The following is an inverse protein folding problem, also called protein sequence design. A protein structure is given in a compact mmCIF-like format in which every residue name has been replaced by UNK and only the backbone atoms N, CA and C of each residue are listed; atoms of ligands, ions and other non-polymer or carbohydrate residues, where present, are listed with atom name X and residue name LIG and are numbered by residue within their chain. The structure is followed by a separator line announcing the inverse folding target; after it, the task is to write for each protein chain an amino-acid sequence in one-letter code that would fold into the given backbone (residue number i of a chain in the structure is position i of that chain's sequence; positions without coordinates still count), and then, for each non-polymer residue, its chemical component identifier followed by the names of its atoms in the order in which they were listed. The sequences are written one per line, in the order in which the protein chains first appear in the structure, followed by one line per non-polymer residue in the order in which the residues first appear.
data_IF_510384865445
#
_entry.id   IF_510384865445
#
_cell.length_a   1.000
_cell.length_b   1.000
_cell.length_c   1.000
_cell.angle_alpha   90.00
_cell.angle_beta   90.00
_cell.angle_gamma   90.00
#
_symmetry.space_group_name_H-M   'P 1'
#
loop_
_entity.id
_entity.type
_entity.pdbx_description
1 polymer ?
#
# COMPACT_ATOMS: atom_id res chain seq x y z
N UNK A 1 -18.49 -20.73 2.18
CA UNK A 1 -18.00 -19.31 2.53
C UNK A 1 -16.58 -19.71 2.85
N UNK A 2 -15.00 -19.45 1.46
CA UNK A 2 -13.88 -19.04 1.99
C UNK A 2 -13.31 -18.39 2.88
N UNK A 3 -12.58 -18.45 4.26
CA UNK A 3 -12.12 -17.61 4.80
C UNK A 3 -10.62 -17.82 4.99
N UNK A 4 -9.81 -16.66 5.00
CA UNK A 4 -8.49 -16.28 4.86
C UNK A 4 -7.89 -15.74 5.81
N UNK A 5 -6.99 -16.30 6.50
CA UNK A 5 -5.94 -15.17 7.70
C UNK A 5 -4.71 -15.09 7.57
N UNK A 6 -4.54 -14.26 8.10
CA UNK A 6 -2.51 -13.09 7.76
C UNK A 6 -2.99 -12.41 8.42
N UNK A 7 -2.14 -11.18 8.26
CA UNK A 7 -1.40 -10.65 9.25
C UNK A 7 -1.29 -9.03 8.43
N UNK A 8 -0.88 -7.69 8.80
CA UNK A 8 -0.56 -6.72 8.15
C UNK A 8 1.24 -7.11 8.02
N UNK A 9 1.79 -7.10 6.79
CA UNK A 9 2.55 -7.38 6.72
C UNK A 9 3.82 -8.45 7.32
N UNK A 10 4.53 -8.33 6.79
CA UNK A 10 5.46 -9.76 6.56
C UNK A 10 6.15 -10.06 8.33
N UNK A 11 5.34 -10.31 8.70
CA UNK A 11 5.44 -10.57 10.38
C UNK A 11 6.04 -11.88 10.90
N UNK A 12 6.42 -12.41 10.19
CA UNK A 12 7.17 -13.52 10.16
C UNK A 12 8.54 -13.69 10.31
N UNK A 13 9.59 -14.19 11.05
CA UNK A 13 10.71 -14.44 11.44
C UNK A 13 11.08 -15.07 10.38
N UNK A 14 12.07 -14.46 9.18
CA UNK A 14 12.63 -15.09 7.94
C UNK A 14 12.31 -13.81 6.80
N UNK A 15 11.03 -13.41 6.68
CA UNK A 15 10.79 -12.15 5.97
C UNK A 15 9.52 -12.98 5.06
N UNK A 16 9.36 -12.38 3.89
CA UNK A 16 8.16 -12.98 2.78
C UNK A 16 8.49 -14.50 2.63
N UNK A 17 9.69 -14.92 1.97
CA UNK A 17 9.37 -16.49 1.71
C UNK A 17 8.83 -17.42 3.28
N UNK A 18 9.27 -16.68 4.41
CA UNK A 18 8.57 -17.58 5.82
C UNK A 18 7.66 -17.13 5.58
N UNK A 19 6.61 -15.86 5.38
CA UNK A 19 5.69 -15.93 5.49
C UNK A 19 4.72 -16.40 4.98
N UNK A 20 5.07 -16.84 3.58
CA UNK A 20 4.33 -17.69 2.42
C UNK A 20 4.05 -18.98 2.94
N UNK A 21 5.16 -19.68 3.88
CA UNK A 21 4.60 -20.76 4.13
C UNK A 21 3.62 -20.69 5.20
N UNK A 22 3.24 -19.74 6.04
CA UNK A 22 2.49 -19.79 7.37
C UNK A 22 0.95 -19.06 6.74
N UNK A 23 1.29 -18.39 5.91
CA UNK A 23 -0.30 -17.74 4.93
C UNK A 23 -0.63 -17.89 3.88
N UNK A 24 -1.83 -17.57 3.32
CA UNK A 24 -2.25 -17.45 2.04
C UNK A 24 -2.92 -16.11 1.69
N UNK A 25 -2.71 -15.05 2.49
CA UNK A 25 -2.98 -13.97 2.24
C UNK A 25 -1.92 -13.03 3.09
N UNK A 26 -1.66 -11.68 2.43
CA UNK A 26 -1.13 -10.52 3.49
C UNK A 26 -1.54 -9.01 3.39
N UNK A 27 -1.72 -8.27 4.55
CA UNK A 27 -2.08 -7.14 4.23
C UNK A 27 -0.91 -6.12 3.92
N UNK A 28 -0.61 -5.53 2.89
CA UNK A 28 0.63 -4.90 2.14
C UNK A 28 0.58 -3.63 2.96
N UNK A 29 1.26 -3.32 4.00
CA UNK A 29 1.38 -1.60 4.38
C UNK A 29 2.25 -1.38 4.10
N UNK A 30 3.23 -1.09 3.44
CA UNK A 30 4.30 -0.61 2.60
C UNK A 30 3.74 0.72 1.88
N UNK A 31 2.98 0.04 0.58
CA UNK A 31 1.76 1.23 -0.23
C UNK A 31 1.14 2.05 0.87
N UNK A 32 0.79 2.34 1.63
CA UNK A 32 -0.35 3.13 3.22
C UNK A 32 1.50 4.39 2.86
N UNK A 33 2.45 3.96 3.77
CA UNK A 33 3.49 4.51 3.67
C UNK A 33 4.22 5.24 2.88
N UNK A 34 4.38 4.56 1.59
CA UNK A 34 5.26 4.99 0.49
C UNK A 34 4.84 4.08 -0.90
N UNK A 35 4.35 4.34 -2.14
CA UNK A 35 4.37 3.61 -2.98
C UNK A 35 5.71 2.83 -3.53
N UNK A 36 5.76 1.78 -3.57
CA UNK A 36 6.94 1.09 -4.11
C UNK A 36 7.15 1.27 -5.76
N UNK A 37 7.94 0.76 -5.95
CA UNK A 37 8.61 0.04 -7.36
C UNK A 37 7.32 -0.27 -7.93
N UNK A 38 6.57 -0.20 -9.27
CA UNK A 38 6.15 -1.40 -9.94
C UNK A 38 6.63 -2.77 -10.13
N UNK A 39 8.07 -3.04 -10.72
CA UNK A 39 9.13 -3.96 -10.43
C UNK A 39 9.42 -4.44 -9.14
N UNK A 40 9.07 -3.78 -7.64
CA UNK A 40 9.01 -4.45 -6.53
C UNK A 40 7.78 -4.79 -5.97
N UNK A 41 6.69 -4.44 -6.50
CA UNK A 41 5.60 -5.57 -6.18
C UNK A 41 5.26 -6.83 -7.45
N UNK A 42 6.02 -6.51 -8.11
CA UNK A 42 6.13 -7.60 -9.34
C UNK A 42 6.49 -8.52 -9.23
N UNK A 43 7.58 -8.06 -8.81
CA UNK A 43 8.92 -9.83 -8.14
C UNK A 43 7.83 -9.84 -6.28
N UNK A 44 7.28 -9.16 -5.69
CA UNK A 44 6.43 -9.88 -4.74
C UNK A 44 5.48 -11.28 -4.95
N UNK A 45 4.45 -10.84 -6.18
CA UNK A 45 3.67 -11.85 -6.92
C UNK A 45 4.77 -12.89 -7.49
N UNK A 46 5.87 -12.62 -8.25
CA UNK A 46 6.87 -13.58 -8.93
C UNK A 46 7.39 -14.90 -8.15
N UNK A 47 7.37 -14.38 -6.50
CA UNK A 47 8.19 -14.66 -5.63
C UNK A 47 6.61 -15.53 -4.51
N UNK A 48 5.39 -15.52 -4.99
CA UNK A 48 5.03 -15.77 -4.07
C UNK A 48 4.21 -17.16 -4.25
N UNK A 49 3.35 -18.18 -3.85
CA UNK A 49 2.96 -19.29 -3.95
C UNK A 49 1.80 -19.10 -4.68
N UNK A 50 1.47 -20.16 -5.75
CA UNK A 50 0.11 -20.26 -6.34
C UNK A 50 -1.59 -19.60 -5.17
N UNK A 51 -2.00 -18.89 -6.03
CA UNK A 51 -3.77 -18.75 -5.73
C UNK A 51 -2.94 -18.00 -3.77
N UNK A 52 -1.80 -16.79 -3.79
CA UNK A 52 -1.46 -16.28 -2.48
C UNK A 52 -2.08 -15.10 -2.84
N UNK A 53 -3.01 -14.41 -2.04
CA UNK A 53 -3.36 -13.38 -2.07
C UNK A 53 -3.26 -11.74 -1.61
N UNK A 54 -2.77 -10.35 -2.46
CA UNK A 54 -2.41 -9.28 -1.76
C UNK A 54 -3.45 -8.55 -1.18
N UNK A 55 -3.93 -7.69 0.12
CA UNK A 55 -4.74 -6.95 0.80
C UNK A 55 -4.12 -5.97 0.79
N UNK A 56 -3.55 -4.68 -0.63
CA UNK A 56 -2.93 -3.45 -0.40
C UNK A 56 -3.66 -2.49 0.18
N UNK A 57 -2.79 -1.74 1.07
CA UNK A 57 -3.48 -0.61 2.38
C UNK A 57 -3.13 0.47 0.58
N UNK A 58 -4.36 1.46 0.89
CA UNK A 58 -4.40 2.62 -0.42
C UNK A 58 -3.34 3.55 0.40
N UNK A 59 -2.68 4.00 -0.75
CA UNK A 59 -1.75 5.39 -0.05
C UNK A 59 -2.25 6.19 1.16
N UNK A 60 -1.32 6.46 1.58
CA UNK A 60 -1.99 7.85 2.78
C UNK A 60 -2.07 8.98 2.33
N UNK A 61 -1.41 9.29 1.65
CA UNK A 61 -1.96 10.38 0.64
C UNK A 61 -3.34 10.74 0.27
N UNK A 62 -4.08 9.67 -0.06
CA UNK A 62 -5.51 9.58 -0.25
C UNK A 62 -6.56 9.21 0.84
N UNK A 63 -6.12 8.69 2.15
CA UNK A 63 -6.46 9.17 3.38
C UNK A 63 -6.64 9.86 4.39
N UNK A 64 -5.05 10.37 4.72
CA UNK A 64 -4.51 11.30 5.44
C UNK A 64 -3.96 12.33 5.16
N UNK A 65 -4.59 13.64 5.84
CA UNK A 65 -4.20 14.64 5.58
C UNK A 65 -2.37 15.45 5.65
N UNK A 66 -1.98 15.85 4.98
CA UNK A 66 -0.56 16.42 5.28
C UNK A 66 0.01 16.72 6.89
N UNK A 67 -0.92 16.79 7.48
CA UNK A 67 -0.48 17.12 8.79
C UNK A 67 0.06 16.10 9.50
N UNK A 68 -0.35 14.84 9.01
CA UNK A 68 -0.43 13.56 9.82
C UNK A 68 0.87 12.91 10.65
N UNK A 69 0.98 12.37 11.68
CA UNK A 69 2.43 12.19 12.01
C UNK A 69 3.46 11.07 11.10
N UNK A 70 2.60 10.53 10.12
CA UNK A 70 3.32 10.05 9.33
C UNK A 70 3.58 10.32 7.93
N UNK A 71 3.32 11.33 7.61
CA UNK A 71 2.80 12.07 6.70
C UNK A 71 4.32 12.24 6.04
N UNK A 72 5.35 12.42 6.63
CA UNK A 72 7.15 12.41 6.29
C UNK A 72 7.38 11.05 5.56
N UNK A 73 6.26 10.13 5.67
CA UNK A 73 7.38 8.70 5.49
C UNK A 73 5.97 8.66 3.41
N UNK A 74 5.70 9.39 3.35
CA UNK A 74 4.62 9.03 2.29
C UNK A 74 6.03 9.79 1.05
N UNK A 75 6.76 10.27 0.92
CA UNK A 75 8.17 10.94 0.11
C UNK A 75 7.32 11.80 -0.65
N UNK A 76 6.52 12.36 -0.60
CA UNK A 76 5.84 13.89 -1.33
C UNK A 76 5.87 15.08 0.05
N UNK A 77 6.10 16.23 -1.04
CA UNK A 77 6.13 17.56 -0.54
C UNK A 77 4.91 18.13 -0.91
N UNK A 78 4.03 18.75 0.17
CA UNK A 78 2.67 19.39 -0.15
C UNK A 78 3.06 21.10 0.26
N UNK A 79 3.08 22.07 -0.05
CA UNK A 79 2.65 23.11 -0.21
C UNK A 79 1.42 23.77 1.08
N UNK A 80 1.89 24.11 2.17
CA UNK A 80 0.65 24.46 3.25
C UNK A 80 -1.03 24.80 2.30
N UNK A 81 -0.62 25.40 1.13
CA UNK A 81 -1.71 26.00 0.30
C UNK A 81 -2.58 24.90 -0.30
N UNK A 82 -2.17 23.90 -0.31
CA UNK A 82 -2.68 22.58 -0.82
C UNK A 82 -3.07 21.62 0.19
N UNK A 83 -2.85 21.73 1.34
CA UNK A 83 -3.23 20.97 2.49
C UNK A 83 -4.19 20.50 2.87
N UNK A 84 -5.26 21.27 2.37
CA UNK A 84 -7.16 20.76 2.12
C UNK A 84 -7.26 19.91 1.12
N UNK A 85 -6.48 19.93 0.43
CA UNK A 85 -6.81 18.90 -1.13
C UNK A 85 -6.33 17.59 -0.95
N UNK A 86 -5.73 16.95 0.10
CA UNK A 86 -5.05 15.42 0.21
C UNK A 86 -6.07 14.96 1.64
N UNK A 87 -6.46 13.88 1.38
CA UNK A 87 -6.62 12.96 2.82
C UNK A 87 -8.20 12.87 2.35
N UNK A 88 -8.69 11.87 3.47
CA UNK A 88 -10.29 11.72 3.64
C UNK A 88 -10.44 11.39 2.48
N UNK A 89 -10.61 10.22 1.92
CA UNK A 89 -10.79 10.11 0.21
C UNK A 89 -11.65 11.26 -0.26
N UNK A 90 -11.19 12.73 -0.31
CA UNK A 90 -12.00 13.54 -0.52
C UNK A 90 -11.66 13.45 -2.56
N UNK A 91 -13.22 14.08 -3.01
CA UNK A 91 -13.20 13.91 -4.46
C UNK A 91 -12.38 15.10 -4.91
N UNK A 92 -11.27 15.61 -4.68
CA UNK A 92 -10.12 16.92 -5.33
C UNK A 92 -9.40 15.73 -6.42
N UNK A 93 -8.96 16.97 -6.84
CA UNK A 93 -7.73 16.26 -8.36
C UNK A 93 -6.68 15.91 -7.72
N UNK A 94 -5.95 16.16 -6.47
CA UNK A 94 -4.69 15.94 -5.82
C UNK A 94 -5.08 13.96 -5.09
N UNK A 95 -6.25 14.42 -4.76
CA UNK A 95 -6.45 12.72 -4.40
C UNK A 95 -6.76 11.62 -5.14
N UNK A 96 -7.23 11.81 -6.33
CA UNK A 96 -7.79 11.58 -7.57
C UNK A 96 -6.14 10.93 -8.52
N UNK A 97 -5.28 11.95 -8.54
CA UNK A 97 -4.02 11.69 -8.55
C UNK A 97 -3.21 10.50 -7.89
N UNK A 98 -3.48 10.76 -6.68
CA UNK A 98 -3.06 9.66 -5.42
C UNK A 98 -3.52 8.67 -5.78
N UNK A 99 -4.56 8.51 -6.06
CA UNK A 99 -5.42 6.87 -6.55
C UNK A 99 -4.82 6.64 -7.36
N UNK A 100 -4.89 7.57 -8.33
CA UNK A 100 -4.18 6.19 -10.18
C UNK A 100 -2.93 6.22 -9.82
N UNK A 101 -2.05 7.09 -8.76
CA UNK A 101 -0.81 6.03 -9.11
C UNK A 101 -0.90 4.82 -7.87
N UNK A 102 -1.57 5.00 -7.05
CA UNK A 102 -2.18 3.64 -6.37
C UNK A 102 -2.19 2.63 -7.07
N UNK A 103 -3.27 2.31 -7.91
CA UNK A 103 -4.11 2.25 -9.17
C UNK A 103 -2.67 1.38 -9.61
N UNK A 104 -1.71 2.24 -10.54
CA UNK A 104 -0.45 2.02 -11.14
C UNK A 104 0.60 0.50 -10.42
N UNK A 105 0.57 0.67 -9.07
CA UNK A 105 1.15 -0.21 -8.13
C UNK A 105 0.27 -1.43 -7.86
N UNK A 106 -1.67 -0.97 -7.93
CA UNK A 106 -1.97 -2.37 -7.88
C UNK A 106 -2.42 -3.45 -9.00
N UNK A 107 -2.07 -2.75 -10.53
CA UNK A 107 -1.79 -3.55 -11.39
C UNK A 107 -0.50 -4.00 -11.82
N UNK A 108 0.40 -3.97 -11.00
CA UNK A 108 1.41 -4.60 -11.57
C UNK A 108 2.03 -5.59 -10.17
N UNK A 109 0.81 -5.52 -9.08
CA UNK A 109 0.78 -6.75 -7.80
C UNK A 109 -0.57 -7.94 -8.41
#
# INVERSE_FOLDING_TARGET
MEIRVGCCGWCVRGGKRAYFKEFSVVEVQETFYKLPRPKTVSKWVEEAPEGFEFAMKAWQAITHPPTSPTWRRAGIEVPRSKHSRYGFLRPTRENLEAWEKTLEICRAM
#
